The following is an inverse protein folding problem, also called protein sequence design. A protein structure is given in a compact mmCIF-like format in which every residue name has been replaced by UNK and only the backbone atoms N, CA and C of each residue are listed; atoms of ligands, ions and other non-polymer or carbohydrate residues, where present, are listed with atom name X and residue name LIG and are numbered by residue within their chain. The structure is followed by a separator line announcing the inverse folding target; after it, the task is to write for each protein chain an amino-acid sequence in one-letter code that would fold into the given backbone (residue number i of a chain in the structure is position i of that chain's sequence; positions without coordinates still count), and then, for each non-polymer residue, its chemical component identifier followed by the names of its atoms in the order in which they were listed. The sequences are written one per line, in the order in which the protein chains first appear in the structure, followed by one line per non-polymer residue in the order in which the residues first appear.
data_IF_006297763605
#
_entry.id   IF_006297763605
#
_cell.length_a   1.000
_cell.length_b   1.000
_cell.length_c   1.000
_cell.angle_alpha   90.00
_cell.angle_beta   90.00
_cell.angle_gamma   90.00
#
_symmetry.space_group_name_H-M   'P 1'
#
loop_
_entity.id
_entity.type
_entity.pdbx_description
1 polymer ?
#
# COMPACT_ATOMS: atom_id res chain seq x y z
N UNK A 1 2.93 -11.99 9.95
CA UNK A 1 3.62 -12.07 10.64
C UNK A 1 5.07 -12.28 9.42
N UNK A 2 5.64 -10.87 8.90
CA UNK A 2 6.78 -11.26 7.61
C UNK A 2 7.83 -10.45 7.45
N UNK A 3 8.76 -11.01 8.05
CA UNK A 3 10.29 -10.31 7.95
C UNK A 3 10.75 -10.24 6.99
N UNK A 4 11.17 -8.56 6.61
CA UNK A 4 12.22 -8.09 5.47
C UNK A 4 13.38 -7.70 6.01
N UNK A 5 14.22 -7.90 5.24
CA UNK A 5 15.12 -7.07 5.38
C UNK A 5 15.86 -5.61 4.81
N UNK A 6 15.90 -4.54 5.18
CA UNK A 6 16.43 -3.52 4.56
C UNK A 6 17.94 -3.16 4.69
N UNK A 7 19.37 -3.80 4.25
CA UNK A 7 20.72 -3.20 4.71
C UNK A 7 20.50 -4.25 5.94
N UNK A 8 21.08 -3.07 7.09
CA UNK A 8 21.14 -3.97 8.29
C UNK A 8 19.75 -3.94 9.26
N UNK A 9 18.42 -3.50 8.83
CA UNK A 9 17.07 -3.24 9.56
C UNK A 9 16.30 -4.18 9.18
N UNK A 10 16.00 -4.77 10.34
CA UNK A 10 15.04 -5.55 10.17
C UNK A 10 13.30 -5.56 10.36
N UNK A 11 12.66 -5.36 9.15
CA UNK A 11 11.68 -4.76 9.50
C UNK A 11 10.68 -6.03 9.55
N UNK A 12 9.48 -6.12 10.68
CA UNK A 12 8.19 -6.90 10.92
C UNK A 12 6.79 -5.83 10.66
N UNK A 13 6.05 -6.83 9.92
CA UNK A 13 5.01 -6.08 9.32
C UNK A 13 3.67 -7.61 9.87
N UNK A 14 2.50 -6.95 10.58
CA UNK A 14 1.87 -7.57 10.89
C UNK A 14 0.32 -7.47 10.75
N UNK A 15 -0.38 -8.21 10.69
CA UNK A 15 -2.13 -7.49 11.02
C UNK A 15 -2.43 -7.72 12.57
N UNK A 16 -2.61 -5.98 12.98
CA UNK A 16 -3.17 -5.63 14.81
C UNK A 16 -4.60 -6.01 14.64
N UNK A 17 -4.45 -7.15 15.00
CA UNK A 17 -6.09 -7.13 15.10
C UNK A 17 -6.77 -6.78 16.37
N UNK A 18 -5.73 -6.55 17.57
CA UNK A 18 -6.20 -6.33 18.88
C UNK A 18 -6.21 -4.49 19.13
N UNK A 19 -5.29 -4.10 18.30
CA UNK A 19 -5.43 -2.54 18.48
C UNK A 19 -6.77 -1.51 17.37
N UNK A 20 -6.94 -0.43 18.89
CA UNK A 20 -8.47 0.15 19.28
C UNK A 20 -7.80 1.66 18.88
N UNK A 21 -7.80 2.72 18.33
CA UNK A 21 -7.33 3.84 17.98
C UNK A 21 -7.85 4.53 19.33
N UNK A 22 -6.99 5.31 20.50
CA UNK A 22 -7.25 6.16 21.06
C UNK A 22 -8.09 4.89 22.87
N UNK A 23 -7.80 3.43 22.73
CA UNK A 23 -7.68 2.87 23.44
C UNK A 23 -6.55 2.63 24.72
N UNK A 24 -6.76 2.99 26.15
CA UNK A 24 -5.85 2.16 27.13
C UNK A 24 -5.49 0.81 27.06
N UNK A 25 -5.70 0.05 26.81
CA UNK A 25 -6.40 -1.34 26.90
C UNK A 25 -5.53 -1.86 25.41
N UNK A 26 -4.95 -1.54 24.53
CA UNK A 26 -4.09 -1.80 23.37
C UNK A 26 -3.14 -2.78 24.55
N UNK A 27 -2.85 -3.81 23.78
CA UNK A 27 -1.75 -4.76 23.68
C UNK A 27 -0.49 -4.19 24.02
N UNK A 28 -0.28 -4.04 22.90
CA UNK A 28 1.09 -2.92 22.44
C UNK A 28 1.26 -1.56 22.47
N UNK A 29 1.86 -0.50 22.99
CA UNK A 29 2.24 0.59 22.83
C UNK A 29 3.39 1.07 21.41
N UNK A 30 2.64 1.72 20.48
CA UNK A 30 3.35 2.02 19.67
C UNK A 30 4.11 3.66 19.38
N UNK A 31 5.22 3.96 18.98
CA UNK A 31 5.68 4.96 19.12
C UNK A 31 5.62 6.01 18.49
N UNK A 32 4.44 5.48 17.46
CA UNK A 32 3.96 6.42 16.18
C UNK A 32 2.27 5.68 15.97
N UNK A 33 1.60 6.36 15.76
CA UNK A 33 0.19 6.18 14.96
C UNK A 33 -0.09 6.61 14.16
N UNK A 34 -0.55 6.37 12.51
CA UNK A 34 -0.85 6.52 11.53
C UNK A 34 -2.13 6.57 10.89
N UNK A 35 -3.15 7.12 10.62
CA UNK A 35 -4.23 6.81 9.93
C UNK A 35 -4.76 7.39 8.70
N UNK A 36 -5.32 6.70 7.91
CA UNK A 36 -5.83 7.39 6.78
C UNK A 36 -6.82 8.51 7.22
N UNK A 37 -8.01 9.12 5.98
CA UNK A 37 -8.32 10.25 6.46
C UNK A 37 -9.88 10.17 6.74
N UNK A 38 -10.33 8.64 7.23
CA UNK A 38 -11.33 8.80 7.44
C UNK A 38 -11.77 8.50 9.12
N UNK A 39 -12.55 9.32 9.31
CA UNK A 39 -13.44 9.48 11.19
C UNK A 39 -13.91 7.86 11.36
N UNK A 40 -14.25 7.20 10.38
CA UNK A 40 -14.88 5.44 10.80
C UNK A 40 -13.97 5.03 11.07
N UNK A 41 -14.37 3.64 11.58
CA UNK A 41 -13.65 2.45 12.27
C UNK A 41 -12.90 1.69 11.65
N UNK A 42 -11.40 1.52 11.83
CA UNK A 42 -10.25 1.37 11.01
C UNK A 42 -10.76 -0.29 10.30
N UNK A 43 -10.67 -0.87 9.22
CA UNK A 43 -10.70 -1.84 8.84
C UNK A 43 -9.60 -2.62 8.66
N UNK A 44 -8.35 -1.92 8.43
CA UNK A 44 -7.06 -2.73 7.93
C UNK A 44 -6.01 -2.09 8.94
N UNK A 45 -5.71 -3.08 9.65
CA UNK A 45 -4.82 -2.32 11.02
C UNK A 45 -3.21 -3.38 10.56
N UNK A 46 -2.23 -2.55 10.69
CA UNK A 46 -0.89 -3.29 10.59
C UNK A 46 0.12 -2.26 11.75
N UNK A 47 0.88 -3.37 12.78
CA UNK A 47 1.62 -3.43 13.41
C UNK A 47 3.15 -3.67 12.86
N UNK A 48 3.90 -2.63 13.11
CA UNK A 48 5.04 -2.68 12.29
C UNK A 48 6.27 -2.18 12.94
N UNK A 49 6.75 -2.71 13.39
CA UNK A 49 8.60 -2.75 14.18
C UNK A 49 9.67 -2.99 13.34
N UNK A 50 10.92 -1.99 13.84
CA UNK A 50 11.92 -1.94 13.39
C UNK A 50 12.99 -2.46 14.08
N UNK A 51 13.78 -3.21 13.48
CA UNK A 51 14.96 -3.86 14.83
C UNK A 51 16.51 -3.12 14.00
N UNK A 52 17.05 -3.36 14.73
CA UNK A 52 18.92 -3.34 14.44
C UNK A 52 19.31 -4.00 15.29
N UNK A 53 20.33 -5.35 14.76
CA UNK A 53 21.24 -6.49 15.91
C UNK A 53 20.12 -6.90 17.11
N UNK A 54 18.49 -7.37 17.04
CA UNK A 54 17.59 -7.89 17.42
C UNK A 54 17.01 -6.80 18.39
N UNK A 55 17.83 -5.38 18.67
CA UNK A 55 17.06 -4.28 19.08
C UNK A 55 16.03 -3.71 18.82
N UNK A 56 14.48 -3.47 19.25
CA UNK A 56 13.91 -2.62 18.73
C UNK A 56 13.74 -1.45 19.05
N UNK A 57 14.50 -0.44 17.78
CA UNK A 57 14.57 0.71 17.54
C UNK A 57 13.42 1.93 17.36
N UNK A 58 12.32 0.91 16.82
CA UNK A 58 11.03 2.18 16.50
C UNK A 58 9.61 1.01 16.39
N UNK A 59 8.49 1.77 16.31
CA UNK A 59 7.14 1.13 15.94
C UNK A 59 6.34 1.65 15.75
N UNK A 60 5.31 1.65 14.74
CA UNK A 60 4.96 2.39 13.97
C UNK A 60 2.98 0.82 13.85
N UNK A 61 2.01 1.81 14.53
CA UNK A 61 0.85 0.95 13.92
C UNK A 61 -0.10 2.41 12.39
N UNK A 62 -0.30 1.77 11.31
CA UNK A 62 -0.92 1.96 10.18
C UNK A 62 -2.16 1.54 10.28
N UNK A 63 -3.41 2.57 9.94
CA UNK A 63 -4.42 1.99 10.07
C UNK A 63 -5.14 2.54 9.05
N UNK A 64 -6.31 2.07 8.12
CA UNK A 64 -7.50 3.05 7.51
C UNK A 64 -8.71 2.08 7.22
N UNK A 65 -10.10 2.72 6.50
CA UNK A 65 -10.92 2.17 6.38
C UNK A 65 -11.52 1.90 4.85
N UNK A 66 -12.83 1.33 4.80
CA UNK A 66 -13.32 0.77 3.93
C UNK A 66 -12.76 -0.70 3.67
N UNK A 67 -12.38 -1.36 2.35
CA UNK A 67 -12.13 -2.45 2.23
C UNK A 67 -10.54 -2.31 2.40
N UNK A 68 -10.79 -4.12 2.75
CA UNK A 68 -9.86 -4.57 3.97
C UNK A 68 -8.52 -5.38 2.85
N UNK A 69 -7.28 -4.94 3.41
CA UNK A 69 -6.24 -5.09 2.38
C UNK A 69 -6.03 -6.52 3.07
N UNK A 70 -5.73 -7.37 2.42
CA UNK A 70 -4.95 -8.71 3.14
C UNK A 70 -3.48 -8.30 2.63
N UNK A 71 -2.55 -8.67 3.65
CA UNK A 71 -1.15 -8.46 3.55
C UNK A 71 -0.63 -9.72 2.20
N UNK A 72 0.59 -8.86 1.24
CA UNK A 72 0.72 -10.07 0.30
C UNK A 72 2.36 -9.17 -0.28
N UNK A 73 2.93 -9.81 -0.42
CA UNK A 73 4.95 -9.20 -1.09
C UNK A 73 4.28 -7.97 -1.97
N UNK A 74 3.23 -8.48 -2.99
CA UNK A 74 2.89 -7.31 -3.61
C UNK A 74 2.16 -6.04 -2.95
N UNK A 75 1.71 -6.06 -1.68
CA UNK A 75 1.21 -5.03 -1.37
C UNK A 75 1.88 -4.16 -0.36
N UNK A 76 3.38 -4.66 -0.66
CA UNK A 76 4.98 -3.38 -0.08
C UNK A 76 5.98 -3.07 -1.36
N UNK A 77 6.66 -1.98 -1.01
CA UNK A 77 7.47 -2.00 -1.76
C UNK A 77 8.63 -1.40 -0.44
N UNK A 78 9.70 -1.83 -0.37
CA UNK A 78 11.12 -1.62 0.57
C UNK A 78 12.18 -1.26 -0.74
N UNK A 79 12.51 -0.03 -0.30
CA UNK A 79 13.58 0.48 -0.94
C UNK A 79 14.61 1.11 0.13
N UNK A 80 15.86 1.57 0.19
CA UNK A 80 16.97 1.48 1.13
C UNK A 80 16.80 2.48 1.96
N UNK A 81 15.89 3.85 1.95
CA UNK A 81 15.42 4.83 2.91
C UNK A 81 13.62 4.74 3.47
N UNK A 82 12.80 4.25 2.73
CA UNK A 82 11.70 4.02 2.66
C UNK A 82 11.12 2.84 2.85
N UNK A 83 10.09 2.49 3.02
CA UNK A 83 8.98 1.37 1.96
C UNK A 83 7.54 2.07 2.06
N UNK A 84 6.65 1.68 0.97
CA UNK A 84 5.46 1.91 1.27
C UNK A 84 4.54 0.50 1.40
N UNK A 85 3.22 0.48 1.66
CA UNK A 85 2.47 -0.02 2.27
C UNK A 85 0.84 0.23 2.01
N UNK A 86 0.28 -0.82 1.27
CA UNK A 86 -0.97 -0.83 0.94
C UNK A 86 -1.70 -1.07 2.54
N UNK A 87 -2.71 -0.24 2.63
CA UNK A 87 -3.79 -0.47 3.68
C UNK A 87 -4.92 0.18 3.53
N UNK A 88 -6.01 -0.54 3.00
CA UNK A 88 -7.56 -0.25 2.86
C UNK A 88 -7.32 0.51 1.38
N UNK A 89 -7.77 1.73 1.37
CA UNK A 89 -7.74 2.69 -0.09
C UNK A 89 -6.84 3.27 -0.18
N UNK A 90 -5.45 3.41 1.04
CA UNK A 90 -4.84 4.10 1.11
C UNK A 90 -3.01 3.64 1.16
N UNK A 91 -2.15 4.47 0.67
CA UNK A 91 -1.10 3.89 0.38
C UNK A 91 -0.13 4.87 1.62
N UNK A 92 0.59 4.19 2.52
CA UNK A 92 1.38 4.63 3.58
C UNK A 92 3.01 4.50 3.00
N UNK A 93 3.65 5.70 2.97
CA UNK A 93 5.05 5.77 2.92
C UNK A 93 6.09 6.55 4.16
N UNK A 94 6.67 5.50 4.51
CA UNK A 94 7.40 5.28 6.10
C UNK A 94 8.92 5.05 5.73
N UNK A 95 9.70 6.03 6.45
CA UNK A 95 11.08 6.33 6.86
C UNK A 95 11.56 4.77 7.30
N UNK A 96 12.81 4.87 6.58
CA UNK A 96 13.80 3.98 6.99
C UNK A 96 15.23 4.63 8.08
N UNK A 97 15.40 4.44 9.08
CA UNK A 97 14.69 3.53 10.41
C UNK A 97 13.59 4.05 11.10
N UNK A 98 13.71 5.60 11.25
CA UNK A 98 12.82 5.72 11.72
C UNK A 98 11.15 6.02 12.01
N UNK A 99 10.87 5.27 10.69
CA UNK A 99 9.23 4.87 10.71
C UNK A 99 8.37 5.83 10.66
N UNK A 100 8.86 7.15 10.00
CA UNK A 100 8.44 8.18 10.08
C UNK A 100 7.65 8.33 9.10
N UNK A 101 6.35 9.02 9.14
CA UNK A 101 5.73 9.45 7.75
C UNK A 101 6.20 10.20 6.76
N UNK A 102 6.20 9.76 5.77
CA UNK A 102 7.20 10.30 4.85
C UNK A 102 5.57 11.42 3.69
N UNK A 103 5.10 10.30 3.70
CA UNK A 103 3.40 10.54 3.16
C UNK A 103 2.78 9.51 3.15
N UNK A 104 1.14 10.16 2.73
CA UNK A 104 -0.07 9.04 2.85
C UNK A 104 -0.42 9.59 1.49
N UNK A 105 -1.16 8.71 0.79
CA UNK A 105 -1.73 8.88 -0.05
C UNK A 105 -3.30 7.98 -0.55
N UNK A 106 -4.61 8.99 -0.18
CA UNK A 106 -5.92 7.84 -0.77
C UNK A 106 -6.18 7.51 -2.32
N UNK A 107 -5.53 6.48 -2.47
CA UNK A 107 -5.79 5.91 -4.04
C UNK A 107 -6.76 5.72 -4.08
N UNK A 108 -7.31 4.42 -3.95
CA UNK A 108 -8.11 3.38 -4.51
C UNK A 108 -9.06 2.97 -3.72
N UNK A 109 -10.71 3.30 -3.90
CA UNK A 109 -11.72 2.76 -2.84
C UNK A 109 -12.13 2.00 -3.64
N UNK A 110 -13.06 0.68 -2.96
CA UNK A 110 -12.65 0.65 -1.38
C UNK A 110 -11.22 0.11 -1.08
N UNK A 111 -10.41 -0.01 -1.80
CA UNK A 111 -9.18 -0.93 -1.33
C UNK A 111 -8.05 -0.76 -2.25
N UNK A 112 -6.44 -0.50 -2.20
CA UNK A 112 -5.49 -1.18 -2.88
C UNK A 112 -5.29 -2.53 -2.61
N UNK A 113 -4.70 -3.32 -3.84
CA UNK A 113 -4.31 -4.29 -3.09
C UNK A 113 -3.18 -4.39 -3.67
N UNK A 114 -2.41 -4.36 -4.68
CA UNK A 114 -0.87 -4.20 -5.15
C UNK A 114 -0.47 -2.83 -4.98
N UNK A 115 1.03 -2.78 -5.09
CA UNK A 115 1.87 -1.88 -5.42
C UNK A 115 3.43 -2.25 -6.21
N UNK A 116 3.78 -1.41 -7.12
CA UNK A 116 4.56 -1.57 -7.63
C UNK A 116 5.43 -0.43 -8.13
N UNK A 117 7.01 -0.65 -8.17
CA UNK A 117 7.86 0.16 -8.68
C UNK A 117 7.82 0.64 -10.16
N UNK A 118 7.99 1.35 -10.48
CA UNK A 118 8.25 1.65 -12.19
C UNK A 118 9.17 2.96 -12.02
N UNK A 119 10.14 2.75 -12.64
CA UNK A 119 11.19 3.99 -12.39
C UNK A 119 11.62 4.70 -11.25
N UNK A 120 11.15 5.95 -10.91
CA UNK A 120 10.91 6.61 -9.79
C UNK A 120 9.35 6.73 -9.43
N UNK A 121 8.79 5.74 -10.18
CA UNK A 121 7.22 6.34 -9.67
C UNK A 121 6.72 4.87 -9.75
N UNK A 122 5.51 5.00 -8.64
CA UNK A 122 4.42 3.30 -8.58
C UNK A 122 3.42 3.10 -8.97
N UNK A 123 3.22 2.24 -9.53
CA UNK A 123 2.07 2.00 -10.25
C UNK A 123 1.41 1.07 -9.07
N UNK A 124 0.14 1.78 -8.60
CA UNK A 124 -1.03 1.17 -7.32
C UNK A 124 -2.12 0.73 -8.69
N UNK A 125 -2.71 -0.87 -7.89
CA UNK A 125 -2.93 -1.93 -8.61
C UNK A 125 -4.57 -1.71 -7.19
N UNK A 126 -6.00 -1.03 -7.21
CA UNK A 126 -7.22 -1.24 -6.35
C UNK A 126 -7.83 -1.70 -7.14
N UNK A 127 -9.19 -1.78 -6.28
CA UNK A 127 -10.72 -2.49 -5.98
C UNK A 127 -11.42 -2.30 -7.31
N UNK A 128 -11.43 -0.68 -7.64
CA UNK A 128 -11.82 -0.50 -8.61
C UNK A 128 -10.79 0.66 -9.94
N UNK A 129 -9.79 0.20 -9.96
CA UNK A 129 -9.04 1.50 -10.78
C UNK A 129 -7.37 0.54 -10.54
N UNK A 130 -6.64 1.91 -11.32
CA UNK A 130 -5.19 1.35 -11.26
C UNK A 130 -4.52 2.99 -11.47
N UNK A 131 -3.71 3.47 -10.74
CA UNK A 131 -3.37 4.68 -10.64
C UNK A 131 -1.86 4.68 -10.35
N UNK A 132 -1.14 5.82 -10.92
CA UNK A 132 0.71 6.03 -10.89
C UNK A 132 0.48 7.13 -9.93
N UNK A 133 1.73 7.06 -8.81
CA UNK A 133 1.89 7.88 -8.28
C UNK A 133 3.20 8.40 -8.38
N UNK A 134 3.61 9.72 -7.58
CA UNK A 134 5.35 10.07 -7.96
C UNK A 134 5.88 9.40 -6.93
N UNK A 135 7.33 9.83 -6.65
CA UNK A 135 8.09 9.71 -5.32
C UNK A 135 7.98 10.31 -4.02
N UNK A 136 7.12 10.97 -4.26
CA UNK A 136 6.07 11.71 -3.18
C UNK A 136 4.65 11.43 -2.73
N UNK A 137 4.49 10.45 -3.42
CA UNK A 137 2.89 10.01 -3.13
C UNK A 137 1.66 11.22 -4.29
N UNK A 138 2.21 12.11 -5.04
CA UNK A 138 1.21 12.66 -5.87
C UNK A 138 0.70 11.56 -6.95
N UNK A 139 -0.85 11.63 -7.39
CA UNK A 139 -1.48 10.88 -8.37
C UNK A 139 -1.38 11.83 -9.44
N UNK A 140 -0.05 11.19 -10.09
CA UNK A 140 0.08 11.20 -11.44
C UNK A 140 -1.30 11.15 -12.67
N UNK A 141 -1.85 10.01 -12.03
CA UNK A 141 -3.03 9.73 -13.58
C UNK A 141 -3.60 8.71 -12.87
N UNK A 142 -4.59 8.48 -12.80
CA UNK A 142 -5.82 7.58 -12.50
C UNK A 142 -6.90 7.32 -13.64
N UNK A 143 -6.96 5.33 -13.12
CA UNK A 143 -7.81 5.19 -14.11
C UNK A 143 -8.97 4.29 -13.62
N UNK A 144 -10.22 4.48 -13.65
CA UNK A 144 -10.97 3.60 -13.55
C UNK A 144 -11.38 2.63 -14.63
N UNK A 145 -11.63 1.57 -13.89
CA UNK A 145 -12.09 0.01 -14.58
C UNK A 145 -12.75 -0.46 -13.84
N UNK A 146 -13.46 -1.22 -14.42
CA UNK A 146 -14.61 -2.31 -13.72
C UNK A 146 -13.71 -3.42 -13.41
N UNK A 147 -13.24 -3.77 -12.24
CA UNK A 147 -12.50 -4.83 -11.68
C UNK A 147 -13.17 -5.16 -10.86
N UNK A 148 -13.04 -6.70 -10.16
CA UNK A 148 -13.47 -7.54 -9.20
C UNK A 148 -12.11 -7.89 -8.87
N UNK A 149 -12.25 -8.46 -7.07
CA UNK A 149 -10.66 -9.33 -6.58
C UNK A 149 -9.82 -10.35 -7.74
N UNK A 150 -10.40 -10.61 -8.80
CA UNK A 150 -9.71 -11.24 -10.02
C UNK A 150 -9.62 -10.86 -11.30
N UNK A 151 -9.24 -9.84 -11.58
CA UNK A 151 -8.90 -9.26 -12.55
C UNK A 151 -7.48 -9.39 -12.63
N UNK A 152 -7.53 -9.89 -13.83
CA UNK A 152 -5.80 -9.89 -14.01
C UNK A 152 -5.32 -8.56 -14.55
N UNK A 153 -4.34 -8.01 -13.42
CA UNK A 153 -3.67 -6.55 -13.94
C UNK A 153 -2.22 -6.95 -13.47
N UNK A 154 -1.97 -7.33 -15.13
CA UNK A 154 -0.29 -7.64 -15.27
C UNK A 154 0.41 -6.35 -16.30
N UNK A 155 1.85 -6.14 -15.47
CA UNK A 155 2.66 -5.53 -15.82
C UNK A 155 3.78 -6.12 -17.31
N UNK A 156 3.07 -6.00 -18.53
CA UNK A 156 4.45 -6.06 -19.59
C UNK A 156 4.99 -5.26 -19.88
N UNK A 157 6.44 -5.21 -20.18
CA UNK A 157 7.40 -4.44 -20.45
C UNK A 157 6.95 -3.23 -20.79
N UNK A 158 5.80 -2.68 -21.84
CA UNK A 158 5.52 -1.63 -22.49
C UNK A 158 4.17 -1.29 -22.48
N UNK A 159 3.65 -2.00 -21.68
CA UNK A 159 1.99 -1.61 -21.20
C UNK A 159 2.00 -2.43 -19.49
N UNK A 160 0.39 -1.71 -19.60
CA UNK A 160 -0.05 -2.17 -18.68
C UNK A 160 -1.62 -2.99 -18.92
N UNK A 161 -1.57 -4.32 -18.79
CA UNK A 161 -2.70 -4.92 -19.06
C UNK A 161 -3.82 -4.61 -17.89
N UNK A 162 -4.91 -4.60 -17.91
CA UNK A 162 -6.31 -5.04 -17.08
C UNK A 162 -7.59 -5.42 -17.96
N UNK A 163 -8.22 -6.55 -17.23
CA UNK A 163 -9.42 -7.55 -17.29
C UNK A 163 -10.51 -7.04 -16.83
N UNK A 164 -11.86 -6.73 -17.45
CA UNK A 164 -12.84 -6.25 -16.85
C UNK A 164 -13.41 -7.82 -16.61
N UNK A 165 -13.70 -7.97 -15.65
CA UNK A 165 -14.12 -9.61 -15.06
C UNK A 165 -16.09 -9.38 -15.77
N UNK A 166 -16.39 -8.52 -15.81
CA UNK A 166 -18.14 -8.46 -16.14
C UNK A 166 -18.71 -8.61 -17.83
N UNK A 167 -17.23 -8.58 -18.78
CA UNK A 167 -17.57 -8.62 -20.27
C UNK A 167 -15.92 -9.12 -20.89
N UNK A 168 -14.96 -9.62 -19.95
CA UNK A 168 -13.90 -10.04 -20.19
C UNK A 168 -12.90 -9.15 -21.09
N UNK A 169 -13.57 -7.57 -21.56
CA UNK A 169 -12.95 -6.66 -22.19
C UNK A 169 -11.29 -6.49 -21.70
N UNK A 170 -10.36 -6.54 -22.62
CA UNK A 170 -9.17 -6.47 -22.01
C UNK A 170 -8.69 -4.78 -22.69
N UNK A 171 -8.01 -4.30 -21.74
CA UNK A 171 -7.89 -2.62 -21.36
C UNK A 171 -6.35 -2.76 -21.79
N UNK A 172 -5.85 -2.08 -22.36
CA UNK A 172 -4.39 -1.63 -22.93
C UNK A 172 -4.32 -0.15 -22.30
N UNK A 173 -2.99 -0.18 -21.32
CA UNK A 173 -2.51 1.33 -21.20
C UNK A 173 -1.02 1.34 -21.25
N UNK A 174 -0.61 2.80 -21.84
CA UNK A 174 1.01 3.27 -21.44
C UNK A 174 1.02 3.03 -20.03
N UNK A 175 2.42 3.52 -19.87
CA UNK A 175 2.58 3.86 -18.79
C UNK A 175 3.14 5.44 -18.41
N UNK A 176 2.26 6.58 -19.49
CA UNK A 176 1.74 7.75 -19.05
C UNK A 176 0.22 7.98 -18.70
N UNK A 177 -1.02 6.06 -18.72
CA UNK A 177 -2.03 6.59 -18.67
C UNK A 177 -2.83 6.65 -19.88
N UNK A 178 -2.52 6.76 -21.04
CA UNK A 178 -3.19 6.19 -21.89
C UNK A 178 -3.25 5.47 -22.83
N UNK A 179 -4.94 5.18 -23.13
CA UNK A 179 -5.18 3.67 -23.43
C UNK A 179 -4.42 3.70 -25.09
N UNK A 180 -3.56 2.12 -25.38
CA UNK A 180 -3.56 1.33 -26.40
C UNK A 180 -4.54 1.05 -27.26
N UNK A 181 -5.47 1.48 -27.88
CA UNK A 181 -6.43 1.05 -28.54
C UNK A 181 -5.30 0.28 -29.89
N UNK A 182 -6.14 -1.23 -30.26
CA UNK A 182 -5.51 -2.12 -31.56
C UNK A 182 -6.63 -1.21 -32.39
#
# INVERSE_FOLDING_TARGET
MTLHTVGKYQIDIYKDYTFTRGSADNVFSYDFEYFGDSSSELTTVFGIKIFEDDELLDSVVIGASRGVTVYHQSAVIFEEDRFLLCCSDTIFCLSIPDLVLLWKTKVNSPACFEIFKYKETYIVHGEIGIAQLDKNGNIVWQIFVAMDDRADFILEKDYILVRDDYDNRIYKFDYDGNSIND
#
